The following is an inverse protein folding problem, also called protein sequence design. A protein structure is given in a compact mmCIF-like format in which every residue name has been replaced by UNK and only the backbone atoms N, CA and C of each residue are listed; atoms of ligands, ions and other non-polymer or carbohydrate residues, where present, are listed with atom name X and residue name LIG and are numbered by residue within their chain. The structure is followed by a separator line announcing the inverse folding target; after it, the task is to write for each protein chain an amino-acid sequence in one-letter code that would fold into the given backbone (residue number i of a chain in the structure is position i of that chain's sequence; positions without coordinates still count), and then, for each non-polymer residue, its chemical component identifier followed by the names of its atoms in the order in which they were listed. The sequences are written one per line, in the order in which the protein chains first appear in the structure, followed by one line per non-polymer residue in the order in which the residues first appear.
data_IF_942506025038
#
_entry.id   IF_942506025038
#
_cell.length_a   1.000
_cell.length_b   1.000
_cell.length_c   1.000
_cell.angle_alpha   90.00
_cell.angle_beta   90.00
_cell.angle_gamma   90.00
#
_symmetry.space_group_name_H-M   'P 1'
#
loop_
_entity.id
_entity.type
_entity.pdbx_description
1 polymer ?
#
# COMPACT_ATOMS: atom_id res chain seq x y z
N UNK A 1 -11.62 71.77 28.27
CA UNK A 1 -12.71 70.73 27.90
C UNK A 1 -12.31 69.34 27.65
N UNK A 2 -11.50 68.82 28.30
CA UNK A 2 -11.60 67.01 27.43
C UNK A 2 -11.80 66.41 28.91
N UNK A 3 -13.13 65.58 29.43
CA UNK A 3 -13.45 64.99 30.26
C UNK A 3 -14.90 64.23 30.92
N UNK A 4 -15.41 63.92 29.48
CA UNK A 4 -16.53 63.35 29.29
C UNK A 4 -16.36 62.22 28.14
N UNK A 5 -15.68 61.70 27.41
CA UNK A 5 -15.56 60.97 26.46
C UNK A 5 -14.86 59.28 27.45
N UNK A 6 -14.91 59.08 28.44
CA UNK A 6 -14.01 58.44 29.18
C UNK A 6 -14.94 57.13 29.81
N UNK A 7 -16.15 57.30 29.66
CA UNK A 7 -17.09 56.34 30.59
C UNK A 7 -18.42 55.59 30.05
N UNK A 8 -18.01 55.19 28.58
CA UNK A 8 -18.91 54.34 27.64
C UNK A 8 -18.23 53.28 26.97
N UNK A 9 -16.84 53.15 27.55
CA UNK A 9 -16.63 51.90 26.92
C UNK A 9 -16.16 50.53 28.10
N UNK A 10 -16.94 51.15 29.11
CA UNK A 10 -16.48 49.77 30.39
C UNK A 10 -18.14 49.23 30.76
N UNK A 11 -19.35 49.27 29.76
CA UNK A 11 -20.54 48.58 30.52
C UNK A 11 -20.56 47.59 28.72
N UNK A 12 -19.58 47.39 28.70
CA UNK A 12 -19.70 45.82 27.36
C UNK A 12 -19.47 44.62 27.78
N UNK A 13 -19.18 44.41 28.78
CA UNK A 13 -18.16 43.23 29.36
C UNK A 13 -18.88 42.54 30.49
N UNK A 14 -20.24 42.75 30.64
CA UNK A 14 -21.29 41.93 31.70
C UNK A 14 -22.32 41.01 31.06
N UNK A 15 -21.91 40.31 30.20
CA UNK A 15 -23.31 39.06 29.49
C UNK A 15 -22.78 38.46 28.65
N UNK A 16 -21.74 37.42 29.56
CA UNK A 16 -21.37 36.55 29.07
C UNK A 16 -22.41 35.52 29.80
N UNK A 17 -23.83 35.38 29.52
CA UNK A 17 -24.65 34.24 30.15
C UNK A 17 -24.27 33.21 30.06
N UNK A 18 -23.70 32.56 31.27
CA UNK A 18 -23.56 31.24 30.92
C UNK A 18 -24.50 30.18 30.60
N UNK A 19 -24.55 29.86 29.35
CA UNK A 19 -26.06 29.10 28.69
C UNK A 19 -25.18 27.46 29.35
N UNK A 20 -25.76 27.04 30.44
CA UNK A 20 -25.59 26.04 30.81
C UNK A 20 -26.23 25.21 29.86
N UNK A 21 -25.45 24.13 29.43
CA UNK A 21 -25.96 23.30 28.28
C UNK A 21 -26.73 22.20 28.91
N UNK A 22 -28.29 22.14 28.86
CA UNK A 22 -29.31 21.27 29.18
C UNK A 22 -28.26 20.12 29.37
N UNK A 23 -28.06 19.18 30.60
CA UNK A 23 -27.31 18.02 31.11
C UNK A 23 -28.82 17.46 31.16
N UNK A 24 -28.73 16.31 29.81
CA UNK A 24 -29.99 15.20 29.95
C UNK A 24 -30.30 14.40 31.32
N UNK A 25 -31.53 14.72 32.01
CA UNK A 25 -31.55 14.20 33.08
C UNK A 25 -32.20 12.80 33.59
N UNK A 26 -31.79 12.23 32.34
CA UNK A 26 -31.88 10.57 32.44
C UNK A 26 -30.60 10.15 31.62
N UNK A 27 -29.29 9.46 33.09
CA UNK A 27 -28.90 8.50 32.67
C UNK A 27 -28.71 7.23 32.87
N UNK A 28 -30.28 7.15 32.80
CA UNK A 28 -30.37 5.58 33.08
C UNK A 28 -31.03 4.87 32.06
N UNK A 29 -30.68 5.54 30.87
CA UNK A 29 -31.38 4.87 30.29
C UNK A 29 -30.59 4.71 28.63
N UNK A 30 -29.51 3.96 28.34
CA UNK A 30 -28.78 4.05 27.14
C UNK A 30 -29.65 3.48 26.45
N UNK A 31 -30.96 4.00 25.63
CA UNK A 31 -31.42 3.49 24.59
C UNK A 31 -30.61 4.05 23.47
N UNK A 32 -30.25 2.75 22.54
CA UNK A 32 -29.18 3.41 21.33
C UNK A 32 -30.27 4.05 20.71
N UNK A 33 -29.33 5.20 19.86
CA UNK A 33 -30.21 6.04 19.12
C UNK A 33 -30.07 5.20 17.62
N UNK A 34 -31.52 4.52 17.53
CA UNK A 34 -31.61 3.66 16.42
C UNK A 34 -32.29 4.67 15.74
N UNK A 35 -31.72 5.20 14.74
CA UNK A 35 -31.92 6.40 13.51
C UNK A 35 -30.45 7.34 12.64
N UNK A 36 -29.27 6.47 13.57
CA UNK A 36 -28.81 6.69 12.41
C UNK A 36 -28.20 5.90 11.26
N UNK A 37 -29.14 5.58 10.57
CA UNK A 37 -28.67 4.64 9.54
C UNK A 37 -27.86 5.76 8.70
N UNK A 38 -26.76 5.22 8.84
CA UNK A 38 -25.31 5.78 7.98
C UNK A 38 -25.33 4.80 6.91
N UNK A 39 -25.71 4.96 6.06
CA UNK A 39 -25.51 4.46 5.01
C UNK A 39 -24.53 3.73 5.02
N UNK A 40 -24.35 2.20 5.17
CA UNK A 40 -23.20 1.37 4.95
C UNK A 40 -22.93 1.60 3.36
N UNK A 41 -21.88 2.45 3.17
CA UNK A 41 -21.39 2.31 1.66
C UNK A 41 -20.93 0.90 1.82
N UNK A 42 -21.68 -0.04 1.27
CA UNK A 42 -21.13 -0.84 0.61
C UNK A 42 -20.56 -1.13 -0.76
N UNK A 43 -19.04 0.28 -0.67
CA UNK A 43 -18.11 0.34 -1.20
C UNK A 43 -17.74 -1.31 -1.65
N UNK A 44 -17.73 -1.90 -1.93
CA UNK A 44 -17.28 -3.76 -2.51
C UNK A 44 -15.94 -3.04 -3.03
N UNK A 45 -15.33 -2.75 -2.65
CA UNK A 45 -13.32 -2.81 -3.18
C UNK A 45 -13.69 -4.26 -3.96
N UNK A 46 -13.71 -3.97 -5.54
CA UNK A 46 -13.00 -4.67 -6.52
C UNK A 46 -11.23 -4.56 -6.22
N UNK A 47 -11.17 -5.83 -6.09
CA UNK A 47 -9.91 -6.38 -6.19
C UNK A 47 -9.72 -7.19 -7.08
N UNK A 48 -8.14 -7.05 -7.64
CA UNK A 48 -7.75 -8.47 -8.63
C UNK A 48 -6.56 -8.99 -7.80
N UNK A 49 -6.34 -10.07 -8.12
CA UNK A 49 -5.35 -11.18 -7.77
C UNK A 49 -4.05 -10.95 -9.20
N UNK A 50 -2.96 -10.44 -8.12
CA UNK A 50 -1.79 -10.53 -9.17
C UNK A 50 -0.30 -11.55 -8.68
N UNK A 51 -0.43 -11.97 -9.92
CA UNK A 51 0.92 -13.49 -8.97
C UNK A 51 1.55 -13.04 -10.47
N UNK A 52 2.86 -13.42 -9.86
CA UNK A 52 4.39 -13.10 -10.24
C UNK A 52 5.13 -14.32 -10.03
N UNK A 53 5.93 -14.91 -10.86
CA UNK A 53 6.89 -16.00 -10.89
C UNK A 53 8.03 -15.21 -11.33
N UNK A 54 9.12 -15.90 -11.01
CA UNK A 54 10.11 -16.01 -12.16
C UNK A 54 10.39 -17.46 -12.43
N UNK A 55 11.03 -17.67 -13.69
CA UNK A 55 12.25 -18.50 -13.67
C UNK A 55 13.53 -18.45 -15.00
N UNK A 56 14.59 -19.34 -14.21
CA UNK A 56 15.39 -19.61 -15.29
C UNK A 56 15.82 -20.43 -14.55
N UNK A 57 16.90 -21.80 -14.98
CA UNK A 57 17.72 -22.35 -14.34
C UNK A 57 18.56 -21.76 -13.48
N UNK A 58 18.87 -22.32 -11.97
CA UNK A 58 19.56 -21.88 -10.92
C UNK A 58 20.95 -22.85 -11.70
N UNK A 59 21.67 -22.23 -11.36
CA UNK A 59 23.14 -23.66 -11.26
C UNK A 59 22.91 -24.36 -10.36
N UNK A 60 23.31 -25.37 -10.28
CA UNK A 60 22.96 -26.42 -9.33
C UNK A 60 24.38 -26.18 -8.40
N UNK A 61 24.02 -25.06 -7.06
CA UNK A 61 24.58 -24.53 -5.98
C UNK A 61 24.49 -25.93 -5.01
N UNK A 62 25.30 -26.68 -4.78
CA UNK A 62 25.71 -27.13 -3.83
C UNK A 62 26.05 -26.58 -2.81
N UNK A 63 26.11 -25.49 -2.50
CA UNK A 63 26.90 -24.24 -1.24
C UNK A 63 25.96 -23.48 -0.06
N UNK A 64 25.76 -23.84 0.56
CA UNK A 64 24.86 -23.49 2.13
C UNK A 64 25.04 -21.72 1.37
N UNK A 65 24.31 -20.77 1.64
CA UNK A 65 24.88 -19.43 1.61
C UNK A 65 25.04 -18.78 2.97
N UNK A 66 26.41 -18.03 2.35
CA UNK A 66 27.57 -17.39 3.72
C UNK A 66 26.12 -16.83 4.67
N UNK A 67 26.78 -17.16 5.83
CA UNK A 67 26.23 -16.93 7.11
C UNK A 67 26.01 -15.42 7.31
N UNK A 68 25.36 -14.55 7.27
CA UNK A 68 24.89 -13.18 7.00
C UNK A 68 24.23 -12.26 6.44
N UNK A 69 23.07 -12.94 5.57
CA UNK A 69 22.08 -12.97 4.51
C UNK A 69 21.02 -12.79 5.11
N UNK A 70 20.53 -11.29 5.71
CA UNK A 70 18.78 -11.47 6.68
C UNK A 70 18.14 -11.94 5.61
N UNK A 71 17.82 -11.35 4.70
CA UNK A 71 16.32 -11.17 4.11
C UNK A 71 16.15 -12.35 2.98
N UNK A 72 15.88 -13.55 3.14
CA UNK A 72 15.95 -14.80 2.81
C UNK A 72 16.06 -15.07 1.29
N UNK A 73 17.32 -14.54 0.64
CA UNK A 73 18.29 -14.52 -0.59
C UNK A 73 18.42 -15.87 -0.68
N UNK A 74 17.66 -17.10 -1.54
CA UNK A 74 18.52 -18.45 -1.13
C UNK A 74 19.09 -17.98 -3.04
N UNK A 75 20.65 -18.25 -2.16
CA UNK A 75 21.45 -18.12 -3.29
C UNK A 75 21.24 -19.15 -4.66
N UNK A 76 21.46 -19.38 -5.94
CA UNK A 76 20.99 -20.29 -6.27
C UNK A 76 19.99 -19.80 -7.63
N UNK A 77 18.70 -18.68 -7.47
CA UNK A 77 17.92 -18.24 -8.11
C UNK A 77 18.68 -17.79 -9.49
N UNK A 78 18.24 -17.79 -10.72
CA UNK A 78 18.33 -16.88 -11.83
C UNK A 78 17.87 -15.57 -11.73
N UNK A 79 17.06 -15.18 -10.89
CA UNK A 79 16.95 -13.57 -10.34
C UNK A 79 15.29 -13.96 -9.71
N UNK A 80 15.02 -12.81 -9.21
CA UNK A 80 13.56 -12.45 -8.39
C UNK A 80 12.69 -11.30 -9.24
N UNK A 81 11.64 -11.15 -8.24
CA UNK A 81 10.81 -9.51 -8.81
C UNK A 81 10.48 -8.82 -7.77
N UNK A 82 10.66 -7.51 -7.54
CA UNK A 82 10.63 -6.82 -6.58
C UNK A 82 8.88 -6.13 -7.54
N UNK A 83 7.99 -5.79 -6.29
CA UNK A 83 6.63 -5.35 -6.33
C UNK A 83 6.27 -4.22 -5.62
N UNK A 84 6.06 -3.10 -6.26
CA UNK A 84 5.54 -1.83 -5.52
C UNK A 84 3.93 -1.16 -6.19
N UNK A 85 2.98 -1.05 -5.15
CA UNK A 85 2.18 -0.68 -5.61
C UNK A 85 1.28 0.10 -3.89
N UNK A 86 0.93 1.48 -4.59
CA UNK A 86 0.19 1.97 -3.52
C UNK A 86 0.82 2.37 -2.14
N UNK A 87 2.64 2.97 -2.32
CA UNK A 87 3.26 2.72 -1.41
C UNK A 87 3.84 1.54 -0.19
N UNK A 88 2.84 0.26 -1.30
CA UNK A 88 3.39 -0.94 -0.42
C UNK A 88 4.71 -1.53 -0.90
N UNK A 89 5.49 -1.75 -0.81
CA UNK A 89 7.01 -2.49 -1.47
C UNK A 89 7.36 -3.37 -0.73
N UNK A 90 7.30 -4.64 -1.98
CA UNK A 90 8.31 -5.92 -1.54
C UNK A 90 8.96 -6.61 -2.44
N UNK A 91 10.10 -6.69 -1.77
CA UNK A 91 11.76 -7.20 -2.85
C UNK A 91 11.98 -8.28 -2.44
N UNK A 92 12.89 -9.40 -3.72
CA UNK A 92 13.48 -10.46 -3.41
C UNK A 92 12.72 -11.04 -3.24
N UNK A 93 10.92 -11.86 -4.04
CA UNK A 93 10.58 -12.56 -4.39
C UNK A 93 10.65 -13.48 -5.44
N UNK A 94 10.74 -14.62 -5.59
CA UNK A 94 10.74 -15.67 -6.88
C UNK A 94 9.28 -15.87 -7.08
N UNK A 95 8.13 -16.19 -6.25
CA UNK A 95 7.13 -16.13 -6.35
C UNK A 95 6.44 -14.87 -5.18
N UNK A 96 5.13 -14.53 -5.66
CA UNK A 96 4.08 -14.32 -4.97
C UNK A 96 2.79 -14.01 -5.70
N UNK A 97 1.58 -13.56 -4.23
CA UNK A 97 0.22 -13.57 -4.77
C UNK A 97 -0.39 -12.46 -4.28
N UNK A 98 -0.46 -11.47 -4.99
CA UNK A 98 -1.44 -10.28 -4.21
C UNK A 98 -2.49 -9.94 -4.66
N UNK A 99 -3.19 -9.45 -3.46
CA UNK A 99 -4.92 -9.27 -3.95
C UNK A 99 -4.69 -7.49 -3.61
N UNK A 100 -5.12 -6.82 -4.86
CA UNK A 100 -4.61 -5.54 -4.87
C UNK A 100 -5.71 -4.60 -5.41
N UNK A 101 -6.26 -3.31 -4.91
CA UNK A 101 -7.28 -2.85 -5.08
C UNK A 101 -7.19 -2.66 -6.96
N UNK A 102 -8.45 -2.91 -7.59
CA UNK A 102 -8.44 -2.40 -9.04
C UNK A 102 -8.35 -1.27 -9.67
N UNK A 103 -7.70 -0.80 -10.64
CA UNK A 103 -7.07 0.37 -11.04
C UNK A 103 -5.70 1.14 -10.65
N UNK A 104 -5.08 -0.03 -9.36
CA UNK A 104 -3.75 0.68 -8.96
C UNK A 104 -2.67 0.53 -9.76
N UNK A 105 -1.76 1.37 -9.82
CA UNK A 105 -0.59 1.19 -10.53
C UNK A 105 0.65 0.52 -9.57
N UNK A 106 0.93 -0.27 -10.39
CA UNK A 106 1.75 -1.23 -10.12
C UNK A 106 2.99 -1.89 -11.04
N UNK A 107 4.11 -1.02 -10.29
CA UNK A 107 5.43 -1.32 -10.78
C UNK A 107 6.25 -3.07 -10.31
N UNK A 108 6.63 -3.73 -11.59
CA UNK A 108 6.92 -4.71 -11.07
C UNK A 108 8.48 -4.75 -11.80
N UNK A 109 9.44 -4.93 -11.14
CA UNK A 109 11.18 -4.92 -11.23
C UNK A 109 11.53 -6.78 -11.35
N UNK A 110 12.02 -6.91 -12.74
CA UNK A 110 12.81 -8.22 -12.47
C UNK A 110 13.93 -7.90 -12.09
N UNK A 111 15.13 -8.53 -10.97
CA UNK A 111 15.98 -8.48 -10.57
C UNK A 111 17.04 -9.43 -11.17
N UNK A 112 18.66 -9.55 -11.92
CA UNK A 112 18.92 -10.55 -12.12
C UNK A 112 19.57 -11.29 -11.43
N UNK A 113 20.00 -12.26 -10.86
CA UNK A 113 20.84 -13.25 -10.26
C UNK A 113 22.50 -12.88 -10.60
N UNK A 114 23.41 -13.09 -9.98
CA UNK A 114 24.83 -13.15 -10.39
C UNK A 114 24.34 -14.42 -11.87
N UNK A 115 25.42 -13.81 -13.07
CA UNK A 115 25.56 -14.83 -14.26
C UNK A 115 23.99 -14.54 -14.89
N UNK A 116 23.06 -14.10 -14.30
CA UNK A 116 21.91 -14.06 -15.22
C UNK A 116 21.78 -12.66 -15.94
N UNK A 117 20.69 -12.88 -17.20
CA UNK A 117 20.03 -11.44 -17.19
C UNK A 117 18.57 -11.57 -17.04
N UNK A 118 17.89 -10.92 -17.20
CA UNK A 118 15.86 -10.25 -17.47
C UNK A 118 16.30 -10.49 -19.02
N UNK A 119 15.63 -11.72 -19.58
CA UNK A 119 15.12 -11.45 -20.86
C UNK A 119 13.52 -11.01 -20.94
N UNK A 120 12.63 -11.55 -20.93
CA UNK A 120 11.48 -11.22 -20.81
C UNK A 120 10.70 -11.42 -19.95
N UNK A 121 9.09 -10.96 -19.72
CA UNK A 121 7.49 -11.31 -19.00
C UNK A 121 6.99 -12.08 -20.20
N UNK A 122 6.56 -12.96 -19.04
CA UNK A 122 5.28 -13.88 -20.12
C UNK A 122 4.67 -13.38 -21.03
N UNK A 123 4.00 -12.26 -21.27
CA UNK A 123 3.56 -11.58 -21.97
C UNK A 123 3.97 -11.04 -23.20
N UNK A 124 5.16 -11.74 -22.96
CA UNK A 124 6.55 -10.70 -24.39
C UNK A 124 7.10 -9.10 -24.04
N UNK A 125 6.49 -8.76 -23.08
CA UNK A 125 7.30 -7.27 -22.77
C UNK A 125 8.45 -7.75 -21.99
N UNK A 126 9.69 -7.15 -23.00
CA UNK A 126 11.10 -6.76 -22.40
C UNK A 126 11.52 -5.22 -21.83
N UNK A 127 10.64 -4.52 -21.22
CA UNK A 127 11.06 -3.78 -20.59
C UNK A 127 10.98 -4.25 -19.04
N UNK A 128 11.78 -3.17 -18.60
CA UNK A 128 12.54 -3.34 -17.20
C UNK A 128 12.53 -2.49 -15.80
N UNK A 129 11.74 -1.58 -15.41
CA UNK A 129 10.72 -2.31 -14.80
C UNK A 129 9.54 -2.31 -15.57
N UNK A 130 8.03 -3.04 -15.43
CA UNK A 130 7.23 -2.83 -16.27
C UNK A 130 6.10 -2.26 -15.22
N UNK A 131 4.91 -1.45 -15.90
CA UNK A 131 4.54 -0.40 -15.13
C UNK A 131 2.87 -0.70 -15.75
N UNK A 132 1.29 -0.50 -14.81
CA UNK A 132 0.08 -1.17 -15.35
C UNK A 132 -0.75 -0.67 -14.44
N UNK A 133 -1.77 -0.44 -14.61
CA UNK A 133 -3.02 -0.56 -13.58
C UNK A 133 -3.63 -1.93 -13.71
N UNK A 134 -3.66 -2.46 -12.54
CA UNK A 134 -4.22 -3.42 -12.10
C UNK A 134 -5.79 -3.45 -13.02
N UNK A 135 -6.23 -3.89 -13.66
CA UNK A 135 -7.87 -3.79 -13.74
C UNK A 135 -8.44 -5.18 -14.05
N UNK A 136 -7.63 -6.51 -14.04
CA UNK A 136 -7.99 -7.88 -13.96
C UNK A 136 -7.06 -8.42 -13.42
N UNK A 137 -7.37 -9.60 -12.60
CA UNK A 137 -6.43 -10.75 -12.28
C UNK A 137 -5.15 -11.00 -13.44
N UNK A 138 -3.86 -10.73 -12.72
CA UNK A 138 -3.01 -10.77 -13.90
C UNK A 138 -1.80 -11.52 -13.49
N UNK A 139 -1.46 -12.35 -14.33
CA UNK A 139 -0.26 -13.69 -14.18
C UNK A 139 1.08 -13.21 -14.70
N UNK A 140 2.03 -13.12 -14.44
CA UNK A 140 3.18 -12.83 -14.74
C UNK A 140 4.34 -13.86 -14.62
N UNK A 141 5.38 -13.65 -15.28
CA UNK A 141 6.09 -14.61 -15.11
C UNK A 141 7.72 -14.32 -15.91
N UNK A 142 8.91 -13.57 -14.95
CA UNK A 142 9.99 -13.40 -15.54
C UNK A 142 10.48 -14.31 -15.81
N UNK A 143 11.38 -14.30 -16.76
CA UNK A 143 11.99 -15.31 -17.37
C UNK A 143 13.84 -14.64 -17.48
N UNK A 144 14.33 -15.33 -16.94
CA UNK A 144 15.90 -15.47 -17.02
C UNK A 144 17.04 -15.92 -17.53
N UNK A 145 18.09 -15.92 -18.16
CA UNK A 145 18.54 -16.46 -19.42
C UNK A 145 20.52 -16.17 -18.94
N UNK A 146 21.13 -17.22 -18.78
CA UNK A 146 22.51 -17.13 -18.43
C UNK A 146 23.39 -16.17 -19.77
N UNK A 147 23.86 -15.13 -18.67
CA UNK A 147 24.53 -14.25 -19.55
C UNK A 147 25.91 -14.68 -20.16
N UNK A 148 25.70 -14.58 -21.47
CA UNK A 148 27.41 -15.01 -22.02
C UNK A 148 28.23 -14.35 -22.05
N UNK A 149 29.78 -13.94 -20.67
CA UNK A 149 30.35 -13.06 -21.30
C UNK A 149 31.59 -13.42 -22.15
#
# INVERSE_FOLDING_TARGET
MIKRVLYLALLFLLSCSKGELPVPQNLDTWEPIIGYNTPKSSNTEVRYNLSVNTVGLPPAVSTPPPAGHHNGYTFGYAGWANLEYNNIFKYGYVSFNESILAGSDVIITAVSGEGYEFSEWSNGQTANPITFKLNSDTDLTATFVTRND
#
